data_IF_341784054609
#
_entry.id   IF_341784054609
#
_cell.length_a   1.000
_cell.length_b   1.000
_cell.length_c   1.000
_cell.angle_alpha   90.00
_cell.angle_beta   90.00
_cell.angle_gamma   90.00
#
_symmetry.space_group_name_H-M   'P 1'
#
loop_
_entity.id
_entity.type
_entity.pdbx_description
1 polymer ?
#
# COMPACT_ATOMS: atom_id res chain seq x y z
N UNK A 1 -2.42 -16.44 0.89
CA UNK A 1 -3.61 -16.83 0.26
C UNK A 1 -3.62 -18.11 -0.50
N UNK A 2 -3.54 -19.39 0.06
CA UNK A 2 -3.06 -20.34 -0.41
C UNK A 2 -3.24 -21.67 0.02
N UNK A 3 -4.97 -21.45 1.29
CA UNK A 3 -5.74 -22.27 2.20
C UNK A 3 -7.05 -21.78 2.15
N UNK A 4 -7.59 -22.78 1.14
CA UNK A 4 -9.41 -22.56 0.94
C UNK A 4 -9.87 -23.00 -0.16
N UNK A 5 -9.04 -23.98 -1.04
CA UNK A 5 -9.47 -24.63 -1.90
C UNK A 5 -9.54 -26.34 -2.24
N UNK A 6 -10.43 -27.21 -1.49
CA UNK A 6 -10.32 -28.17 -1.27
C UNK A 6 -11.92 -28.61 -0.66
N UNK A 7 -13.15 -28.73 -1.44
CA UNK A 7 -13.71 -29.47 -1.04
C UNK A 7 -15.20 -29.36 -1.71
N UNK A 8 -15.01 -30.32 -3.25
CA UNK A 8 -16.16 -30.74 -4.47
C UNK A 8 -17.29 -31.14 -3.53
N UNK A 9 -18.12 -30.71 -3.75
CA UNK A 9 -19.69 -31.77 -3.75
C UNK A 9 -20.01 -31.60 -5.17
N UNK A 10 -20.10 -32.68 -6.19
CA UNK A 10 -21.28 -32.63 -7.12
C UNK A 10 -22.28 -33.67 -6.69
N UNK A 11 -23.61 -33.32 -7.27
CA UNK A 11 -24.73 -34.08 -7.53
C UNK A 11 -25.81 -33.70 -6.51
N UNK A 12 -27.31 -33.88 -7.27
CA UNK A 12 -28.44 -33.39 -7.07
C UNK A 12 -28.77 -32.89 -7.86
N UNK A 13 -29.77 -33.71 -9.37
CA UNK A 13 -30.72 -33.29 -10.39
C UNK A 13 -32.13 -33.41 -9.06
N UNK A 14 -32.75 -32.74 -9.42
CA UNK A 14 -34.82 -32.84 -9.27
C UNK A 14 -35.49 -31.42 -9.98
N UNK A 15 -35.52 -32.16 -11.28
CA UNK A 15 -36.73 -30.74 -11.71
C UNK A 15 -38.32 -30.93 -11.00
N UNK A 16 -38.48 -30.05 -11.07
CA UNK A 16 -40.38 -29.77 -10.64
C UNK A 16 -40.70 -28.14 -10.92
N UNK A 17 -40.98 -27.67 -11.98
CA UNK A 17 -41.50 -26.87 -12.62
C UNK A 17 -42.85 -27.06 -13.40
N UNK A 18 -44.65 -25.96 -13.37
CA UNK A 18 -44.22 -24.39 -13.46
C UNK A 18 -45.39 -23.90 -12.66
N UNK A 19 -45.91 -22.92 -12.46
CA UNK A 19 -46.44 -21.99 -12.72
C UNK A 19 -46.90 -20.93 -11.52
N UNK A 20 -46.59 -19.87 -12.15
CA UNK A 20 -47.06 -18.45 -11.76
C UNK A 20 -46.72 -17.67 -12.81
N UNK A 21 -47.11 -16.71 -13.58
CA UNK A 21 -46.79 -15.91 -15.11
C UNK A 21 -47.35 -14.34 -14.08
N UNK A 22 -46.51 -13.55 -14.49
CA UNK A 22 -46.86 -11.74 -13.84
C UNK A 22 -46.51 -10.89 -13.09
N UNK A 23 -44.94 -10.28 -13.00
CA UNK A 23 -45.10 -8.93 -13.24
C UNK A 23 -44.04 -8.53 -13.74
N UNK A 24 -43.85 -7.77 -15.01
CA UNK A 24 -42.56 -7.36 -15.37
C UNK A 24 -42.49 -5.89 -15.57
N UNK A 25 -41.78 -5.42 -14.77
CA UNK A 25 -40.85 -3.99 -14.64
C UNK A 25 -39.42 -4.12 -15.41
N UNK A 26 -39.37 -2.85 -16.47
CA UNK A 26 -38.18 -3.14 -17.24
C UNK A 26 -37.04 -2.05 -16.32
N UNK A 27 -35.81 -2.86 -16.62
CA UNK A 27 -34.61 -2.32 -16.53
C UNK A 27 -33.97 -0.97 -15.91
N UNK A 28 -33.32 -1.32 -14.85
CA UNK A 28 -32.34 -0.72 -14.15
C UNK A 28 -31.35 -0.76 -14.68
N UNK A 29 -30.23 0.73 -15.54
CA UNK A 29 -29.12 -0.06 -16.55
C UNK A 29 -28.13 0.19 -15.45
N UNK A 30 -27.41 -1.47 -15.75
CA UNK A 30 -26.11 -1.85 -14.99
C UNK A 30 -25.34 -0.64 -15.42
N UNK A 31 -24.45 0.31 -14.65
CA UNK A 31 -23.36 1.19 -15.23
C UNK A 31 -22.05 0.69 -15.24
N UNK A 32 -21.97 -0.02 -16.25
CA UNK A 32 -20.82 -0.22 -17.34
C UNK A 32 -19.80 0.49 -16.94
N UNK A 33 -19.00 0.87 -15.69
CA UNK A 33 -17.60 1.30 -15.50
C UNK A 33 -17.07 0.95 -16.66
N UNK A 34 -17.31 1.37 -18.27
CA UNK A 34 -15.52 0.66 -18.97
C UNK A 34 -14.13 1.53 -18.07
N UNK A 35 -13.28 0.95 -18.25
CA UNK A 35 -12.19 1.27 -17.46
C UNK A 35 -11.75 1.75 -19.21
N UNK A 36 -11.50 3.30 -19.13
CA UNK A 36 -11.02 3.92 -20.15
C UNK A 36 -9.54 3.37 -19.96
N UNK A 37 -9.28 2.68 -19.95
CA UNK A 37 -7.06 2.65 -20.49
C UNK A 37 -6.45 4.10 -20.61
N UNK A 38 -5.97 4.68 -20.00
CA UNK A 38 -5.14 5.90 -20.04
C UNK A 38 -5.11 5.70 -21.95
N UNK A 39 -5.14 6.82 -22.78
CA UNK A 39 -4.46 6.87 -23.95
C UNK A 39 -3.18 6.30 -24.49
N UNK A 40 -2.91 5.31 -25.25
CA UNK A 40 -1.51 5.25 -25.79
C UNK A 40 -1.00 5.87 -26.06
N UNK A 41 0.07 6.31 -24.28
CA UNK A 41 1.21 6.98 -25.00
C UNK A 41 2.34 7.07 -26.67
N UNK A 42 1.29 6.38 -27.65
CA UNK A 42 1.96 5.83 -28.70
C UNK A 42 2.35 6.85 -29.41
N UNK A 43 1.95 8.08 -29.56
CA UNK A 43 1.22 9.26 -30.60
C UNK A 43 2.12 10.33 -30.23
N UNK A 44 3.31 10.60 -30.42
CA UNK A 44 3.67 11.88 -31.00
C UNK A 44 5.54 11.16 -30.88
N UNK A 45 5.58 10.52 -32.48
CA UNK A 45 6.90 10.65 -32.93
C UNK A 45 6.95 11.16 -34.00
N UNK A 46 6.26 12.35 -34.19
CA UNK A 46 6.72 13.23 -35.45
C UNK A 46 7.49 14.72 -35.01
N UNK A 47 8.36 14.66 -35.76
CA UNK A 47 9.15 15.69 -36.22
C UNK A 47 9.67 16.72 -35.00
N UNK A 48 10.49 16.80 -34.66
CA UNK A 48 11.82 17.64 -34.17
C UNK A 48 13.16 17.49 -34.72
N UNK A 49 13.44 17.30 -35.83
CA UNK A 49 15.07 18.00 -36.43
C UNK A 49 15.87 18.97 -35.32
N UNK A 50 16.92 18.53 -34.78
CA UNK A 50 17.23 19.30 -34.22
C UNK A 50 17.06 19.88 -32.89
N UNK A 51 16.83 18.51 -31.13
CA UNK A 51 17.43 19.12 -29.93
C UNK A 51 18.91 18.24 -29.26
N UNK A 52 19.52 18.67 -29.62
CA UNK A 52 20.61 18.19 -28.34
C UNK A 52 19.90 16.92 -27.52
N UNK A 53 20.41 15.50 -27.62
CA UNK A 53 19.82 14.41 -26.86
C UNK A 53 20.15 15.01 -25.29
N UNK A 54 19.71 15.72 -24.43
CA UNK A 54 20.31 16.34 -23.17
C UNK A 54 20.61 14.74 -22.07
N UNK A 55 21.71 14.38 -22.00
CA UNK A 55 22.08 12.91 -21.68
C UNK A 55 21.40 13.40 -20.11
N UNK A 56 20.41 12.92 -19.48
CA UNK A 56 19.89 11.78 -18.16
C UNK A 56 20.29 12.72 -17.12
N UNK A 57 19.40 13.76 -16.71
CA UNK A 57 19.58 14.46 -15.46
C UNK A 57 18.03 13.41 -15.04
N UNK A 58 18.62 12.45 -14.53
CA UNK A 58 17.77 11.53 -12.89
C UNK A 58 16.40 12.61 -12.76
N UNK A 59 15.67 11.90 -13.62
CA UNK A 59 14.57 12.75 -12.95
C UNK A 59 13.95 12.73 -11.52
N UNK A 60 14.89 12.53 -10.44
CA UNK A 60 14.27 12.38 -9.50
C UNK A 60 12.82 12.99 -8.46
N UNK A 61 12.11 13.78 -8.93
CA UNK A 61 11.24 14.00 -9.07
C UNK A 61 9.86 13.53 -9.72
N UNK A 62 10.52 12.41 -10.90
CA UNK A 62 9.30 11.95 -11.97
C UNK A 62 7.92 11.33 -11.15
N UNK A 63 7.78 11.02 -10.28
CA UNK A 63 7.09 10.38 -9.20
C UNK A 63 5.89 11.74 -8.26
N UNK A 64 6.63 12.72 -8.14
CA UNK A 64 5.76 13.82 -7.74
C UNK A 64 5.13 14.81 -8.73
N UNK A 65 6.00 14.91 -10.10
CA UNK A 65 5.32 15.71 -10.73
C UNK A 65 4.77 14.64 -12.14
N UNK A 66 4.40 13.21 -11.70
CA UNK A 66 3.77 12.55 -12.53
C UNK A 66 2.36 12.95 -11.53
N UNK A 67 2.22 12.92 -10.27
CA UNK A 67 0.94 13.13 -9.51
C UNK A 67 0.54 14.29 -9.82
N UNK A 68 1.26 15.49 -9.98
CA UNK A 68 0.66 16.37 -10.60
C UNK A 68 0.21 16.89 -11.68
N UNK A 69 0.07 15.64 -12.55
CA UNK A 69 -0.39 15.46 -13.98
C UNK A 69 0.78 16.65 -14.99
N UNK A 70 1.67 16.60 -14.32
CA UNK A 70 2.69 17.46 -14.95
C UNK A 70 3.16 16.60 -16.26
N UNK A 71 4.08 16.77 -17.43
CA UNK A 71 4.47 16.32 -18.23
C UNK A 71 5.74 15.26 -17.75
N UNK A 72 5.77 13.85 -17.24
CA UNK A 72 7.27 13.47 -17.66
C UNK A 72 7.76 12.33 -18.69
N UNK A 73 8.89 12.08 -18.27
CA UNK A 73 9.92 11.32 -19.70
C UNK A 73 9.14 10.15 -19.77
N UNK A 74 8.33 9.91 -19.08
CA UNK A 74 8.11 8.14 -18.72
C UNK A 74 7.45 7.73 -17.46
N UNK A 75 7.01 6.92 -17.51
CA UNK A 75 5.56 6.46 -16.28
C UNK A 75 6.70 6.05 -15.16
N UNK A 76 6.54 7.04 -13.91
CA UNK A 76 6.89 6.36 -12.47
C UNK A 76 6.26 5.05 -12.08
N UNK A 77 7.57 3.79 -11.50
CA UNK A 77 6.79 2.82 -10.84
C UNK A 77 7.65 2.49 -9.41
N UNK A 78 6.42 1.64 -8.92
CA UNK A 78 6.50 1.76 -7.43
C UNK A 78 5.58 0.85 -7.05
N UNK A 79 5.70 0.28 -6.25
CA UNK A 79 5.17 -1.37 -5.68
C UNK A 79 4.77 -1.24 -4.07
N UNK A 80 3.28 -1.46 -3.88
CA UNK A 80 2.76 -1.51 -3.03
C UNK A 80 3.38 -2.82 -2.09
N UNK A 81 3.82 -2.51 -0.70
CA UNK A 81 4.45 -3.67 -0.11
C UNK A 81 5.90 -4.17 -0.35
N UNK A 82 6.70 -3.20 -1.05
CA UNK A 82 7.69 -3.28 -1.73
C UNK A 82 8.71 -4.18 -0.35
N UNK A 83 8.66 -3.58 0.57
CA UNK A 83 9.64 -4.03 1.22
C UNK A 83 7.96 -5.43 2.34
N UNK A 84 8.38 -6.81 1.71
CA UNK A 84 7.93 -7.55 2.10
C UNK A 84 8.79 -9.28 1.82
N UNK A 85 7.96 -10.06 2.74
CA UNK A 85 8.44 -11.58 2.71
C UNK A 85 8.75 -12.32 1.48
N UNK A 86 8.69 -11.82 0.32
CA UNK A 86 8.73 -11.89 -1.28
C UNK A 86 10.30 -12.21 -1.49
N UNK A 87 10.68 -10.46 -0.65
CA UNK A 87 12.05 -10.79 -0.28
C UNK A 87 13.08 -11.65 0.51
N UNK A 88 14.37 -12.10 0.09
CA UNK A 88 15.18 -13.20 1.28
C UNK A 88 15.50 -12.29 2.05
N UNK A 89 16.04 -11.10 1.71
CA UNK A 89 16.62 -10.06 2.95
C UNK A 89 15.60 -9.34 3.97
N UNK A 90 14.67 -9.50 3.29
CA UNK A 90 13.08 -9.02 4.38
C UNK A 90 12.91 -10.10 5.17
N UNK A 91 13.38 -11.44 4.69
CA UNK A 91 12.79 -12.32 5.72
C UNK A 91 13.53 -12.70 6.86
N UNK A 92 14.80 -12.33 6.81
CA UNK A 92 15.91 -12.85 7.91
C UNK A 92 15.94 -11.71 8.87
N UNK A 93 15.11 -10.30 8.60
CA UNK A 93 15.07 -9.61 9.88
C UNK A 93 13.26 -9.97 10.57
N UNK A 94 12.31 -10.33 9.39
CA UNK A 94 10.83 -11.44 10.12
C UNK A 94 11.09 -12.32 10.67
N UNK A 95 12.42 -12.72 10.66
CA UNK A 95 12.46 -14.15 11.47
C UNK A 95 13.17 -13.71 12.90
N UNK A 96 14.18 -12.85 12.80
CA UNK A 96 14.96 -12.10 14.03
C UNK A 96 14.21 -11.08 14.85
N UNK A 97 13.48 -10.56 14.44
CA UNK A 97 12.66 -9.22 15.17
C UNK A 97 11.31 -9.47 15.11
N UNK A 98 10.36 -9.26 16.00
CA UNK A 98 8.61 -9.01 16.32
C UNK A 98 7.98 -8.18 15.42
N UNK A 99 7.31 -7.81 14.30
CA UNK A 99 6.46 -7.21 13.93
C UNK A 99 6.33 -5.75 14.54
N UNK A 100 5.96 -5.36 15.45
CA UNK A 100 5.93 -4.42 16.15
C UNK A 100 7.44 -3.39 15.97
N UNK A 101 8.31 -4.35 16.49
CA UNK A 101 10.40 -3.57 16.41
C UNK A 101 10.53 -3.49 15.25
N UNK A 102 9.78 -4.09 14.34
CA UNK A 102 10.29 -4.17 12.52
C UNK A 102 9.66 -2.54 12.23
N UNK A 103 8.68 -2.15 12.74
CA UNK A 103 8.05 -0.80 12.41
C UNK A 103 8.56 0.30 13.39
N UNK A 104 8.47 -0.19 14.54
CA UNK A 104 9.21 1.15 15.36
C UNK A 104 10.80 1.18 15.82
N UNK A 105 11.56 0.38 15.00
CA UNK A 105 12.90 0.65 15.46
C UNK A 105 13.46 1.73 14.04
N UNK A 106 14.27 2.63 14.25
CA UNK A 106 14.27 3.29 13.41
C UNK A 106 15.73 2.94 12.41
N UNK A 107 16.48 2.20 12.89
CA UNK A 107 17.51 1.22 12.34
C UNK A 107 17.47 0.38 11.10
N UNK A 108 16.18 -0.50 11.79
CA UNK A 108 15.42 -1.97 10.81
C UNK A 108 14.38 -1.05 10.18
N UNK A 109 13.58 -0.20 10.33
CA UNK A 109 12.31 0.32 9.32
C UNK A 109 13.29 0.94 8.14
N UNK A 110 14.32 1.72 8.46
CA UNK A 110 14.86 2.07 7.09
C UNK A 110 15.68 1.28 6.33
N UNK A 111 16.52 0.49 7.06
CA UNK A 111 16.95 -0.84 6.24
C UNK A 111 16.28 -1.65 5.48
N UNK A 112 14.64 -1.84 5.75
CA UNK A 112 13.83 -2.89 5.34
C UNK A 112 12.59 -1.84 3.91
N UNK A 113 12.96 -0.24 4.29
CA UNK A 113 12.71 0.23 3.06
C UNK A 113 13.38 0.48 2.45
N UNK A 114 14.57 0.79 2.07
CA UNK A 114 15.68 0.70 1.95
C UNK A 114 15.89 -0.15 0.61
N UNK A 115 15.78 -1.68 1.20
CA UNK A 115 16.15 -3.14 0.90
C UNK A 115 15.11 -3.30 -0.73
N UNK A 116 14.08 -3.38 -1.43
CA UNK A 116 13.77 -2.88 -2.17
C UNK A 116 13.85 -1.55 -3.82
N UNK A 117 14.59 -0.82 -2.90
CA UNK A 117 14.68 0.42 -3.42
C UNK A 117 16.02 -0.03 -4.31
N UNK A 118 17.34 -0.54 -3.71
CA UNK A 118 17.93 -0.59 -3.52
C UNK A 118 18.42 -1.52 -4.93
N UNK A 119 16.93 -2.64 -4.73
CA UNK A 119 16.92 -4.09 -5.84
C UNK A 119 16.44 -3.88 -6.85
N UNK A 120 15.21 -2.81 -6.93
CA UNK A 120 14.58 -2.70 -8.10
C UNK A 120 14.68 -0.99 -8.79
N UNK A 121 15.41 -0.39 -8.33
CA UNK A 121 15.51 0.96 -8.85
C UNK A 121 14.28 1.68 -9.68
N UNK A 122 12.99 1.39 -8.26
CA UNK A 122 11.86 1.99 -8.34
C UNK A 122 11.96 4.03 -7.80
N UNK A 123 11.12 4.37 -8.81
CA UNK A 123 10.90 5.95 -8.88
C UNK A 123 9.96 6.21 -7.34
N UNK A 124 10.54 5.52 -5.92
CA UNK A 124 9.73 5.78 -4.54
C UNK A 124 10.00 4.63 -3.69
N UNK A 125 10.21 5.69 -2.59
CA UNK A 125 10.54 4.91 -0.99
C UNK A 125 9.18 5.12 -0.26
N UNK A 126 8.53 3.58 -0.07
CA UNK A 126 7.59 3.60 1.13
C UNK A 126 8.21 3.80 2.15
N UNK A 127 8.28 4.39 2.86
CA UNK A 127 8.40 3.84 4.86
C UNK A 127 7.89 2.70 5.60
N UNK A 128 8.57 1.83 5.66
CA UNK A 128 8.13 0.06 6.49
C UNK A 128 7.50 0.68 7.77
N UNK A 129 6.36 0.53 7.93
CA UNK A 129 5.58 1.30 9.09
C UNK A 129 4.21 0.43 8.96
N UNK A 130 3.52 0.41 9.77
CA UNK A 130 1.90 0.05 10.07
C UNK A 130 0.62 0.79 10.07
N UNK A 131 0.07 0.82 9.46
CA UNK A 131 -1.07 1.59 10.24
C UNK A 131 -1.62 1.76 11.15
N UNK A 132 -1.10 0.72 12.07
CA UNK A 132 -1.89 0.65 13.46
C UNK A 132 -1.00 1.49 14.54
N UNK A 133 0.34 1.64 14.21
CA UNK A 133 1.59 2.45 14.92
C UNK A 133 0.70 3.17 15.51
N UNK A 134 -0.23 4.46 15.37
CA UNK A 134 -0.75 5.32 16.63
C UNK A 134 -1.79 4.90 17.03
N UNK A 135 -2.34 3.56 17.32
CA UNK A 135 -3.40 3.10 18.37
C UNK A 135 -2.78 2.90 19.75
N UNK A 136 -1.49 2.60 20.00
CA UNK A 136 -1.31 2.40 21.51
C UNK A 136 -1.27 4.09 21.47
N UNK A 137 -0.76 5.09 21.24
CA UNK A 137 -0.56 6.73 21.41
C UNK A 137 -2.16 7.01 21.86
N UNK A 138 -3.01 6.41 21.45
CA UNK A 138 -4.58 7.29 21.17
C UNK A 138 -5.22 6.10 22.30
N UNK A 139 -4.48 5.38 23.12
CA UNK A 139 -5.10 4.50 24.45
C UNK A 139 -5.35 3.55 23.82
N UNK A 140 -5.34 2.42 22.81
CA UNK A 140 -6.05 1.37 22.59
C UNK A 140 -4.74 0.33 22.06
N UNK A 141 -4.51 -0.58 22.31
CA UNK A 141 -3.03 -1.59 22.87
C UNK A 141 -4.30 -2.20 21.85
N UNK A 142 -2.66 -3.00 21.18
CA UNK A 142 -3.12 -4.75 19.96
C UNK A 142 -1.86 -4.82 19.86
N UNK A 143 -2.02 -6.35 19.39
CA UNK A 143 -0.94 -7.20 19.34
C UNK A 143 -1.01 -7.87 18.22
N UNK A 144 0.01 -8.24 17.42
CA UNK A 144 0.04 -9.26 15.95
C UNK A 144 0.50 -10.62 16.43
N UNK A 145 -0.71 -11.39 16.19
CA UNK A 145 -0.60 -12.82 16.21
C UNK A 145 -0.48 -13.40 14.99
N UNK A 146 1.24 -14.20 15.35
CA UNK A 146 1.79 -14.76 13.89
C UNK A 146 0.34 -15.82 13.59
N UNK A 147 0.28 -15.79 12.13
CA UNK A 147 -1.69 -16.48 11.46
C UNK A 147 -2.48 -15.24 11.84
N UNK A 148 -2.98 -15.03 12.63
CA UNK A 148 -4.67 -14.56 12.88
C UNK A 148 -4.17 -12.83 12.38
N UNK A 149 -3.48 -12.05 12.39
CA UNK A 149 -3.06 -10.63 12.32
C UNK A 149 -2.97 -9.80 13.31
N UNK A 150 -3.01 -8.75 13.61
CA UNK A 150 -3.38 -7.97 14.72
C UNK A 150 -5.09 -7.88 15.40
N UNK A 151 -4.63 -7.83 16.86
CA UNK A 151 -5.88 -8.05 17.82
C UNK A 151 -5.87 -6.97 18.69
N UNK A 152 -7.01 -6.50 19.10
CA UNK A 152 -7.44 -5.63 19.94
C UNK A 152 -7.86 -6.21 21.10
N UNK A 153 -7.12 -5.90 21.89
CA UNK A 153 -7.74 -6.91 23.21
C UNK A 153 -9.45 -6.30 23.98
N UNK A 154 -9.43 -5.03 23.64
CA UNK A 154 -10.99 -4.05 23.89
C UNK A 154 -10.80 -3.57 22.89
N UNK A 155 -12.02 -3.95 22.18
CA UNK A 155 -12.37 -3.16 21.12
C UNK A 155 -13.69 -1.99 21.33
N UNK A 156 -13.30 -1.04 21.25
CA UNK A 156 -14.48 0.37 21.20
C UNK A 156 -15.85 0.16 21.12
N UNK A 157 -16.90 0.23 22.05
CA UNK A 157 -18.00 -0.64 22.23
C UNK A 157 -19.17 0.48 22.01
N UNK A 158 -18.46 1.56 23.10
CA UNK A 158 -19.68 2.76 23.74
C UNK A 158 -18.61 4.24 23.34
N UNK A 159 -19.68 4.92 23.44
CA UNK A 159 -19.37 6.25 23.68
C UNK A 159 -18.17 6.93 24.52
N UNK A 160 -18.71 6.32 25.59
CA UNK A 160 -17.77 6.90 27.06
C UNK A 160 -16.67 6.08 26.41
N UNK A 161 -16.70 4.85 26.06
CA UNK A 161 -14.54 4.55 25.58
C UNK A 161 -13.97 5.62 24.53
N UNK A 162 -14.85 5.70 23.43
CA UNK A 162 -14.56 6.68 22.03
C UNK A 162 -14.19 8.17 23.42
N UNK A 163 -14.57 8.44 23.74
CA UNK A 163 -14.75 9.70 24.68
C UNK A 163 -13.66 9.67 25.59
N UNK A 164 -12.81 8.69 26.19
CA UNK A 164 -11.93 8.20 26.92
C UNK A 164 -10.67 7.60 26.26
N UNK A 165 -10.69 8.03 24.93
CA UNK A 165 -9.33 7.62 23.98
C UNK A 165 -8.35 9.03 24.32
N UNK A 166 -7.09 9.15 24.35
CA UNK A 166 -5.73 9.92 24.09
C UNK A 166 -6.07 10.69 22.98
N UNK A 167 -6.60 12.07 22.81
CA UNK A 167 -5.67 12.96 21.88
C UNK A 167 -4.59 12.71 21.13
N UNK A 168 -4.33 12.87 19.91
CA UNK A 168 -3.15 12.74 19.11
C UNK A 168 -2.34 14.30 19.01
N UNK A 169 -2.67 15.44 19.87
CA UNK A 169 -2.11 16.44 19.94
C UNK A 169 -0.64 16.62 19.47
N UNK A 170 0.11 15.58 20.01
CA UNK A 170 1.57 15.67 19.79
C UNK A 170 1.77 14.82 19.23
N UNK A 171 1.57 14.20 17.90
CA UNK A 171 2.67 13.13 17.22
C UNK A 171 3.97 12.88 17.14
N UNK A 172 4.61 14.01 17.45
CA UNK A 172 6.36 14.15 17.20
C UNK A 172 6.65 13.46 18.39
N UNK A 173 5.94 13.56 20.17
CA UNK A 173 6.27 13.32 21.35
C UNK A 173 5.97 11.52 21.64
N UNK A 174 4.95 11.60 20.74
CA UNK A 174 4.22 10.32 20.93
C UNK A 174 4.64 9.56 20.05
N UNK A 175 5.14 9.39 19.26
CA UNK A 175 5.49 8.70 17.86
C UNK A 175 6.63 9.20 17.44
N UNK A 176 7.87 9.34 18.23
CA UNK A 176 9.22 10.11 17.46
C UNK A 176 10.39 9.35 16.77
N UNK A 177 9.89 7.86 16.65
CA UNK A 177 10.82 7.53 15.65
C UNK A 177 10.42 7.57 14.13
N UNK A 178 8.81 7.99 13.72
CA UNK A 178 8.81 8.58 12.62
C UNK A 178 9.17 9.46 11.76
N UNK A 179 9.40 10.54 12.74
CA UNK A 179 10.29 11.92 12.26
C UNK A 179 11.35 11.16 11.72
N UNK A 180 12.07 10.33 12.53
CA UNK A 180 13.33 10.15 12.56
C UNK A 180 14.04 9.28 11.15
N UNK A 181 12.79 8.18 11.34
CA UNK A 181 12.79 7.43 9.94
C UNK A 181 12.60 8.40 8.27
N UNK A 182 11.49 8.86 8.19
CA UNK A 182 11.46 9.62 7.62
C UNK A 182 12.49 10.81 6.77
N UNK A 183 13.09 11.61 8.15
CA UNK A 183 14.46 12.35 8.18
C UNK A 183 15.83 11.44 7.51
N UNK A 184 15.47 10.21 7.85
CA UNK A 184 17.02 9.61 6.97
C UNK A 184 16.49 9.00 6.06
N UNK A 185 15.18 8.48 5.52
CA UNK A 185 14.85 7.98 4.19
C UNK A 185 15.42 9.05 3.40
N UNK A 186 14.96 9.95 3.42
CA UNK A 186 15.10 11.39 2.71
C UNK A 186 16.42 11.88 2.25
N UNK A 187 17.29 11.71 3.62
CA UNK A 187 19.03 11.75 3.06
C UNK A 187 19.17 10.56 2.22
N UNK A 188 18.47 9.00 2.40
CA UNK A 188 19.74 8.42 1.64
C UNK A 188 18.76 8.43 0.38
N UNK A 189 17.63 8.59 -0.15
CA UNK A 189 17.19 9.13 -1.00
C UNK A 189 17.63 10.21 -1.98
N UNK A 190 17.83 11.51 -1.12
CA UNK A 190 18.32 12.44 -1.70
C UNK A 190 19.03 12.27 -3.42
N UNK A 191 18.60 13.27 -4.26
CA UNK A 191 19.68 13.17 -5.27
C UNK A 191 19.41 11.74 -6.15
N UNK A 192 18.33 10.87 -6.02
CA UNK A 192 18.10 9.57 -6.60
C UNK A 192 16.75 9.22 -6.59
N UNK A 193 15.60 9.65 -6.13
CA UNK A 193 14.45 9.70 -6.06
C UNK A 193 13.63 10.63 -5.14
#
# INVERSE_FOLDING_TARGET
WELCAGRSCLGGMQTILPALAAALAPHAPVLSRTWRAPAPCAQLIASAEGSTVQNDRIDHDILLRAARGEQVARTPVWLMRQAGRYMAAFREYSNRYPFRQRSESPDIAIELSLQPWRAFDVDGVIMFSDILTPLPALGVDFDVVKGSGPIIADPLRSMDAVLAMTPLDDPESKLPFIRTILGDLRKETEGRT
#
